data_IF_878404667809
#
_entry.id   IF_878404667809
#
_cell.length_a   1.000
_cell.length_b   1.000
_cell.length_c   1.000
_cell.angle_alpha   90.00
_cell.angle_beta   90.00
_cell.angle_gamma   90.00
#
_symmetry.space_group_name_H-M   'P 1'
#
loop_
_entity.id
_entity.type
_entity.pdbx_description
1 polymer ?
#
# COMPACT_ATOMS: atom_id res chain seq x y z
N UNK A 1 16.44 4.04 -13.64
CA UNK A 1 15.00 3.68 -13.44
C UNK A 1 14.18 5.64 -13.39
N UNK A 2 13.36 5.58 -14.04
CA UNK A 2 12.18 6.91 -13.54
C UNK A 2 11.01 6.27 -13.69
N UNK A 3 10.15 6.30 -12.36
CA UNK A 3 8.87 6.09 -12.19
C UNK A 3 7.99 7.01 -12.82
N UNK A 4 7.14 7.30 -13.32
CA UNK A 4 5.62 7.57 -13.66
C UNK A 4 5.09 8.93 -12.00
N UNK A 5 4.45 10.01 -11.92
CA UNK A 5 4.21 10.27 -11.11
C UNK A 5 3.35 9.74 -10.24
N UNK A 6 3.53 8.91 -8.85
CA UNK A 6 3.16 8.35 -7.97
C UNK A 6 2.17 8.84 -7.07
N UNK A 7 1.08 8.10 -6.49
CA UNK A 7 0.35 9.04 -5.34
C UNK A 7 0.46 8.02 -4.24
N UNK A 8 0.72 9.15 -3.01
CA UNK A 8 0.74 8.95 -2.14
C UNK A 8 -0.72 8.83 -1.14
N UNK A 9 0.00 7.15 -0.53
CA UNK A 9 -1.09 6.72 0.47
C UNK A 9 -0.37 6.44 1.59
N UNK A 10 -1.63 6.21 2.88
CA UNK A 10 -1.13 5.68 3.65
C UNK A 10 -1.56 4.73 4.43
N UNK A 11 -0.52 3.23 4.42
CA UNK A 11 -1.13 1.98 4.35
C UNK A 11 -2.19 1.80 5.69
N UNK A 12 -2.90 1.37 5.85
CA UNK A 12 -4.02 0.59 6.67
C UNK A 12 -3.64 -0.89 6.73
N UNK A 13 -3.93 -2.11 6.03
CA UNK A 13 -3.89 -3.08 6.66
C UNK A 13 -3.19 -3.92 4.96
N UNK A 14 -3.13 -4.95 5.26
CA UNK A 14 -3.29 -6.05 3.91
C UNK A 14 -4.07 -6.99 4.18
N UNK A 15 -5.09 -7.13 3.86
CA UNK A 15 -5.74 -8.24 3.23
C UNK A 15 -5.78 -9.58 3.19
N UNK A 16 -4.92 -10.16 2.12
CA UNK A 16 -4.50 -10.32 1.69
C UNK A 16 -2.70 -10.94 0.89
N UNK A 17 -2.24 -11.62 0.40
CA UNK A 17 -0.77 -11.62 -0.48
C UNK A 17 -0.88 -10.71 -1.22
N UNK A 18 -1.88 -10.45 -1.87
CA UNK A 18 -1.75 -9.37 -3.59
C UNK A 18 -2.47 -8.37 -3.16
N UNK A 19 -3.23 -7.62 -2.22
CA UNK A 19 -3.91 -6.83 -2.20
C UNK A 19 -3.30 -6.01 -0.39
N UNK A 20 -3.81 -4.45 -0.47
CA UNK A 20 -3.48 -3.67 0.87
C UNK A 20 -4.83 -2.55 0.58
N UNK A 21 -5.39 -2.26 1.90
CA UNK A 21 -6.37 -1.21 1.82
C UNK A 21 -5.03 -0.48 2.79
N UNK A 22 -5.82 1.04 1.59
CA UNK A 22 -4.78 2.19 1.86
C UNK A 22 -5.74 3.60 1.79
N UNK A 23 -5.04 4.65 2.62
CA UNK A 23 -5.68 6.05 2.12
C UNK A 23 -5.34 7.16 1.70
N UNK A 24 -5.66 7.57 0.98
CA UNK A 24 -5.01 8.16 -0.73
C UNK A 24 -5.26 9.54 0.81
N UNK A 25 -4.30 10.71 0.46
CA UNK A 25 -4.36 12.00 1.03
C UNK A 25 -5.65 12.88 1.10
N UNK A 26 -6.45 12.85 0.13
CA UNK A 26 -8.05 13.55 0.08
C UNK A 26 -9.31 12.64 1.08
N UNK A 27 -8.25 11.59 1.59
CA UNK A 27 -9.16 10.60 3.09
C UNK A 27 -9.95 9.40 2.17
N UNK A 28 -10.27 9.41 1.02
CA UNK A 28 -10.32 8.32 0.09
C UNK A 28 -10.23 6.43 0.37
N UNK A 29 -10.41 5.83 0.61
CA UNK A 29 -10.06 4.66 1.20
C UNK A 29 -9.92 4.21 -0.32
N UNK A 30 -9.36 2.73 -0.97
CA UNK A 30 -8.79 2.47 -1.94
C UNK A 30 -8.07 1.10 -1.40
N UNK A 31 -7.64 0.25 -2.39
CA UNK A 31 -7.05 -1.03 -2.56
C UNK A 31 -5.51 -1.16 -3.66
N UNK A 32 -4.80 -1.38 -2.79
CA UNK A 32 -3.07 -1.48 -3.65
C UNK A 32 -3.26 -2.76 -4.10
N UNK A 33 -2.72 -2.97 -5.51
CA UNK A 33 -2.15 -4.15 -5.56
C UNK A 33 -0.61 -4.17 -5.07
N UNK A 34 0.02 -5.67 -4.23
CA UNK A 34 1.06 -6.30 -3.80
C UNK A 34 1.64 -6.96 -4.53
N UNK A 35 2.97 -6.31 -5.40
CA UNK A 35 3.53 -7.61 -6.70
C UNK A 35 4.56 -8.46 -5.71
N UNK A 36 4.66 -8.39 -4.37
CA UNK A 36 5.22 -9.07 -3.94
C UNK A 36 4.57 -10.49 -2.78
N UNK A 37 4.92 -11.69 -2.59
CA UNK A 37 4.10 -12.59 -2.15
C UNK A 37 4.84 -13.09 -0.90
N UNK A 38 6.02 -12.32 -0.15
CA UNK A 38 6.78 -12.25 0.52
C UNK A 38 6.24 -11.75 2.18
N UNK A 39 6.86 -11.70 2.91
CA UNK A 39 5.85 -11.62 4.24
C UNK A 39 6.14 -9.66 4.30
N UNK A 40 6.70 -9.20 3.62
CA UNK A 40 6.78 -7.68 4.12
C UNK A 40 7.13 -7.16 5.17
N UNK A 41 8.02 -7.97 6.22
CA UNK A 41 8.16 -7.64 7.56
C UNK A 41 8.93 -6.58 7.59
N UNK A 42 8.01 -5.39 8.60
CA UNK A 42 8.57 -4.31 8.54
C UNK A 42 8.68 -2.91 7.30
N UNK A 43 8.40 -3.81 6.67
CA UNK A 43 7.71 -2.43 5.17
C UNK A 43 6.07 -1.99 5.70
N UNK A 44 5.14 -3.16 6.35
CA UNK A 44 3.79 -3.16 5.96
C UNK A 44 3.23 -2.82 7.30
N UNK A 45 3.55 -1.17 7.96
CA UNK A 45 3.16 -1.00 9.04
C UNK A 45 2.26 0.09 9.25
N UNK A 46 0.80 -0.47 10.06
CA UNK A 46 0.21 1.01 9.55
C UNK A 46 -0.02 1.82 9.84
N UNK A 47 0.42 3.22 8.92
CA UNK A 47 -0.40 4.30 9.12
C UNK A 47 1.48 4.90 8.41
N UNK A 48 2.11 4.09 7.58
CA UNK A 48 3.26 3.91 7.25
C UNK A 48 2.73 4.71 5.63
#
# INVERSE_FOLDING_TARGET
>A
MKLPNLTSATFIKRNNRFSAGVRLDGGGLASAYVPTTGRLTGVLRPGC
#
